data_IF_357564599804
#
_entry.id   IF_357564599804
#
_cell.length_a   1.000
_cell.length_b   1.000
_cell.length_c   1.000
_cell.angle_alpha   90.00
_cell.angle_beta   90.00
_cell.angle_gamma   90.00
#
_symmetry.space_group_name_H-M   'P 1'
#
loop_
_entity.id
_entity.type
_entity.pdbx_description
1 polymer ?
#
# COMPACT_ATOMS: atom_id res chain seq x y z
N UNK A 1 -7.70 16.36 2.79
CA UNK A 1 -7.18 15.36 3.55
C UNK A 1 -5.69 14.81 3.55
N UNK A 2 -6.02 14.85 2.02
CA UNK A 2 -4.78 13.91 1.33
C UNK A 2 -3.31 15.21 1.47
N UNK A 3 -3.51 16.16 0.62
CA UNK A 3 -2.74 17.57 0.58
C UNK A 3 -2.24 17.81 1.91
N UNK A 4 -2.91 17.36 3.24
CA UNK A 4 -2.17 17.92 4.42
C UNK A 4 -1.91 16.76 5.06
N UNK A 5 -1.65 15.47 4.83
CA UNK A 5 -1.16 14.39 5.46
C UNK A 5 -0.11 14.49 4.48
N UNK A 6 0.28 14.13 3.02
CA UNK A 6 1.32 14.25 2.28
C UNK A 6 2.17 15.58 2.09
N UNK A 7 1.45 16.42 2.93
CA UNK A 7 2.39 17.86 2.61
C UNK A 7 2.47 18.25 1.30
N UNK A 8 1.49 18.15 0.56
CA UNK A 8 1.81 18.58 -0.95
C UNK A 8 0.99 20.49 -0.83
N UNK A 9 1.56 21.04 -1.92
CA UNK A 9 1.11 21.72 -2.25
C UNK A 9 -0.27 22.03 -2.99
N UNK A 10 -0.90 23.60 -2.72
CA UNK A 10 -2.34 23.41 -3.28
C UNK A 10 -2.31 23.30 -4.73
N UNK A 11 -1.41 23.97 -5.09
CA UNK A 11 -1.10 23.69 -6.77
C UNK A 11 -1.13 21.92 -7.09
N UNK A 12 -1.01 20.75 -6.42
CA UNK A 12 -0.82 19.41 -6.22
C UNK A 12 -2.21 18.94 -6.48
N UNK A 13 -3.14 19.80 -5.98
CA UNK A 13 -4.97 19.67 -6.06
C UNK A 13 -5.13 19.02 -7.21
N UNK A 14 -4.90 19.00 -8.76
CA UNK A 14 -5.48 18.84 -9.57
C UNK A 14 -4.83 17.03 -10.00
N UNK A 15 -3.40 16.97 -9.43
CA UNK A 15 -2.69 15.78 -9.55
C UNK A 15 -3.35 14.91 -8.45
N UNK A 16 -3.75 15.57 -7.31
CA UNK A 16 -4.46 14.39 -6.45
C UNK A 16 -5.55 14.15 -6.60
N UNK A 17 -6.42 14.89 -7.58
CA UNK A 17 -7.71 14.28 -8.12
C UNK A 17 -7.85 13.35 -8.85
N UNK A 18 -6.65 14.14 -10.01
CA UNK A 18 -6.39 12.58 -11.12
C UNK A 18 -5.92 11.66 -11.00
N UNK A 19 -5.19 11.30 -9.82
CA UNK A 19 -4.80 9.85 -9.22
C UNK A 19 -6.28 9.25 -8.69
N UNK A 20 -6.73 10.46 -8.05
CA UNK A 20 -8.23 9.47 -7.38
C UNK A 20 -9.25 9.18 -8.63
N UNK A 21 -9.26 9.67 -9.56
CA UNK A 21 -10.36 9.44 -10.44
C UNK A 21 -9.44 8.02 -11.20
N UNK A 22 -8.24 8.14 -11.36
CA UNK A 22 -7.39 6.97 -12.12
C UNK A 22 -7.56 5.39 -10.95
N UNK A 23 -7.90 5.96 -9.88
CA UNK A 23 -7.69 4.88 -8.42
C UNK A 23 -9.66 4.24 -8.91
N UNK A 24 -10.65 5.47 -9.11
CA UNK A 24 -12.11 5.08 -9.44
C UNK A 24 -12.08 4.27 -10.99
N UNK A 25 -11.48 4.13 -11.66
CA UNK A 25 -11.11 4.29 -12.93
C UNK A 25 -10.68 2.52 -13.13
N UNK A 26 -9.61 2.60 -12.34
CA UNK A 26 -8.74 0.96 -12.01
C UNK A 26 -9.36 0.24 -10.93
N UNK A 27 -9.89 0.52 -9.92
CA UNK A 27 -10.72 -0.19 -8.75
C UNK A 27 -11.87 -0.66 -8.99
N UNK A 28 -12.40 -1.16 -7.86
CA UNK A 28 -14.11 -0.91 -7.72
C UNK A 28 -14.41 -0.14 -6.81
N UNK A 29 -14.01 0.92 -6.87
CA UNK A 29 -14.29 2.07 -5.60
C UNK A 29 -15.37 3.70 -5.99
N UNK A 30 -15.68 4.21 -5.58
CA UNK A 30 -15.47 5.50 -5.81
C UNK A 30 -14.78 6.99 -5.64
N UNK A 31 -15.17 8.22 -5.99
CA UNK A 31 -14.51 8.57 -5.17
C UNK A 31 -14.85 9.31 -3.58
N UNK A 32 -16.44 9.46 -3.51
CA UNK A 32 -16.40 9.83 -2.39
C UNK A 32 -16.47 8.53 -0.99
N UNK A 33 -16.35 7.26 -1.79
CA UNK A 33 -16.04 6.16 -0.93
C UNK A 33 -14.27 6.49 -0.68
N UNK A 34 -13.42 6.85 -1.53
CA UNK A 34 -12.40 7.48 -1.02
C UNK A 34 -11.77 8.37 -0.47
N UNK A 35 -12.55 9.27 -0.70
CA UNK A 35 -12.59 10.51 -0.22
C UNK A 35 -12.62 10.38 1.18
N UNK A 36 -13.81 9.60 1.88
CA UNK A 36 -14.45 9.40 3.10
C UNK A 36 -13.23 8.26 3.68
N UNK A 37 -12.74 7.23 3.44
CA UNK A 37 -11.57 6.49 3.86
C UNK A 37 -9.69 6.38 4.15
N UNK A 38 -9.45 7.48 3.05
CA UNK A 38 -7.98 8.15 2.88
C UNK A 38 -7.69 8.43 4.04
N UNK A 39 -8.17 8.83 4.88
CA UNK A 39 -8.15 9.57 6.16
C UNK A 39 -7.49 8.35 7.10
N UNK A 40 -7.19 7.19 7.30
CA UNK A 40 -7.18 6.14 7.97
C UNK A 40 -5.58 5.54 7.34
N UNK A 41 -5.56 5.55 6.43
CA UNK A 41 -4.00 5.76 5.74
C UNK A 41 -3.03 6.66 5.31
N UNK A 42 -3.69 7.86 4.39
CA UNK A 42 -2.58 8.70 4.13
C UNK A 42 -1.85 9.42 5.74
N UNK A 43 -1.87 9.46 6.61
CA UNK A 43 -0.98 9.64 7.90
C UNK A 43 -0.02 9.09 7.81
N UNK A 44 0.21 7.65 7.75
CA UNK A 44 1.05 6.62 7.90
C UNK A 44 1.75 6.39 6.96
N UNK A 45 1.28 6.13 5.38
CA UNK A 45 1.76 6.44 4.52
C UNK A 45 3.08 7.42 4.28
N UNK A 46 2.47 8.57 4.40
CA UNK A 46 3.41 9.95 5.00
C UNK A 46 4.47 9.62 5.31
N UNK A 47 3.95 9.31 6.95
CA UNK A 47 5.00 9.23 8.32
C UNK A 47 6.48 8.16 7.12
N UNK A 48 5.91 7.24 6.83
CA UNK A 48 6.66 5.93 5.94
C UNK A 48 7.22 5.99 4.97
N UNK A 49 7.31 7.62 4.36
CA UNK A 49 7.57 7.78 2.93
C UNK A 49 6.70 7.03 1.50
N UNK A 50 5.85 6.28 1.88
CA UNK A 50 5.23 5.72 0.98
C UNK A 50 4.33 6.95 0.11
N UNK A 51 4.69 7.37 -0.96
CA UNK A 51 3.85 7.87 -2.21
C UNK A 51 2.23 7.69 -2.25
N UNK A 52 1.09 8.66 -2.05
CA UNK A 52 -0.07 8.60 -2.49
C UNK A 52 -0.82 7.98 -3.88
N UNK A 53 0.57 8.10 -4.84
CA UNK A 53 0.53 7.44 -6.03
C UNK A 53 0.28 5.72 -5.43
N UNK A 54 1.41 5.33 -4.52
CA UNK A 54 1.40 3.59 -4.37
C UNK A 54 0.30 3.49 -3.32
N UNK A 55 -0.40 4.38 -2.55
CA UNK A 55 -1.88 4.05 -1.32
C UNK A 55 -2.95 4.00 -2.37
N UNK A 56 -2.75 4.52 -3.71
CA UNK A 56 -3.89 4.76 -4.78
C UNK A 56 -3.75 3.19 -5.80
N UNK A 57 -2.43 2.82 -6.03
CA UNK A 57 -2.84 1.72 -6.66
C UNK A 57 -3.06 0.66 -5.72
N UNK A 58 -2.66 0.78 -4.46
CA UNK A 58 -2.71 -0.36 -3.31
C UNK A 58 -4.62 -0.45 -3.48
N UNK A 59 -5.11 0.39 -3.08
CA UNK A 59 -6.30 0.60 -3.74
C UNK A 59 -7.06 0.05 -4.63
N UNK A 60 -6.97 0.64 -5.49
CA UNK A 60 -7.69 0.34 -6.52
C UNK A 60 -7.24 -1.51 -6.76
N UNK A 61 -5.64 -1.59 -7.13
CA UNK A 61 -6.00 -3.50 -6.72
C UNK A 61 -6.70 -4.38 -6.06
N UNK A 62 -6.29 -4.03 -4.87
CA UNK A 62 -7.17 -4.49 -3.61
C UNK A 62 -8.64 -4.28 -3.73
N UNK A 63 -9.63 -3.18 -4.38
CA UNK A 63 -10.56 -3.33 -4.96
C UNK A 63 -11.22 -3.78 -5.65
N UNK A 64 -10.81 -3.83 -6.79
CA UNK A 64 -10.33 -4.95 -7.90
C UNK A 64 -10.85 -6.03 -7.56
N UNK A 65 -10.11 -6.73 -6.93
CA UNK A 65 -10.36 -8.12 -5.90
C UNK A 65 -12.26 -8.23 -4.99
N UNK A 66 -12.47 -7.09 -5.03
CA UNK A 66 -13.48 -6.72 -4.18
C UNK A 66 -13.53 -6.82 -2.76
N UNK A 67 -12.52 -6.41 -2.26
CA UNK A 67 -12.06 -5.51 -1.16
C UNK A 67 -12.99 -4.39 -0.90
N UNK A 68 -13.87 -3.59 0.04
CA UNK A 68 -14.53 -2.91 0.14
C UNK A 68 -13.47 -1.83 0.53
N UNK A 69 -13.75 -0.43 -0.33
CA UNK A 69 -12.70 0.80 -0.32
C UNK A 69 -12.47 1.37 1.44
N UNK A 70 -13.19 0.67 2.47
CA UNK A 70 -12.84 1.25 3.74
C UNK A 70 -12.05 -0.19 4.56
N UNK A 71 -12.18 -1.25 4.34
CA UNK A 71 -11.99 -2.28 4.08
C UNK A 71 -10.09 -2.28 3.58
N UNK A 72 -10.12 -1.97 2.73
CA UNK A 72 -8.43 -1.73 2.23
C UNK A 72 -8.19 -1.01 2.87
N UNK A 73 -8.53 0.27 3.16
CA UNK A 73 -7.80 1.36 3.94
C UNK A 73 -7.36 1.19 5.28
N UNK A 74 -7.79 0.21 5.70
CA UNK A 74 -7.77 -0.31 7.08
C UNK A 74 -6.94 -1.27 6.99
N UNK A 75 -6.70 -2.50 6.19
CA UNK A 75 -6.06 -3.13 6.09
C UNK A 75 -4.47 -2.91 5.71
N UNK A 76 -4.40 -1.65 4.20
CA UNK A 76 -3.28 -1.43 4.04
C UNK A 76 -2.36 -0.73 5.19
N UNK A 77 -3.39 -0.16 6.19
CA UNK A 77 -2.80 1.02 7.06
C UNK A 77 -2.19 0.12 8.57
N UNK A 78 -2.85 -1.28 8.54
CA UNK A 78 -2.37 -2.56 9.23
C UNK A 78 -1.02 -2.85 8.59
N UNK A 79 -0.63 -3.44 7.38
CA UNK A 79 0.39 -3.52 6.71
C UNK A 79 1.12 -2.81 6.95
N UNK A 80 0.92 -1.08 6.82
CA UNK A 80 2.12 -0.27 7.07
C UNK A 80 2.50 -0.43 8.38
N UNK A 81 1.49 -0.40 9.72
CA UNK A 81 1.95 -0.96 11.16
C UNK A 81 3.01 -1.64 11.07
N UNK A 82 2.56 -2.66 10.87
CA UNK A 82 3.26 -4.17 11.01
C UNK A 82 4.55 -3.90 9.80
N UNK A 83 5.43 -3.22 9.40
CA UNK A 83 6.43 -2.73 8.93
C UNK A 83 7.36 -1.75 9.76
N UNK A 84 6.69 -0.79 10.37
CA UNK A 84 7.21 0.41 11.02
C UNK A 84 7.12 -0.55 12.74
N UNK A 85 6.54 -1.61 13.07
CA UNK A 85 6.57 -2.28 14.14
C UNK A 85 6.81 -4.28 13.82
N UNK A 86 7.62 -4.57 13.28
CA UNK A 86 7.87 -5.61 13.37
C UNK A 86 7.79 -6.54 14.03
N UNK A 87 7.04 -8.00 13.34
CA UNK A 87 7.34 -8.95 14.63
C UNK A 87 8.60 -9.21 14.99
N UNK A 88 9.01 -10.46 15.73
CA UNK A 88 10.56 -10.98 15.77
C UNK A 88 10.53 -11.31 14.55
N UNK A 89 9.94 -12.36 14.14
CA UNK A 89 9.77 -13.22 12.59
C UNK A 89 10.04 -11.90 11.33
N UNK A 90 9.52 -10.85 11.31
CA UNK A 90 9.71 -9.99 10.23
C UNK A 90 10.87 -9.91 10.37
N UNK A 91 11.05 -9.27 11.57
CA UNK A 91 12.76 -8.79 11.78
C UNK A 91 13.42 -9.38 11.36
N UNK A 92 13.53 -10.66 11.99
CA UNK A 92 14.65 -11.87 11.04
C UNK A 92 14.98 -11.76 9.54
N UNK A 93 13.72 -11.66 9.26
CA UNK A 93 13.76 -12.19 7.76
C UNK A 93 14.19 -10.55 6.78
N UNK A 94 14.00 -9.66 7.74
CA UNK A 94 13.97 -7.97 7.37
C UNK A 94 15.64 -8.50 7.31
N UNK A 95 16.27 -8.52 8.48
CA UNK A 95 17.64 -8.33 8.44
C UNK A 95 18.42 -10.06 7.55
N UNK A 96 17.56 -10.64 7.22
CA UNK A 96 17.99 -11.77 6.87
C UNK A 96 18.70 -11.33 5.00
N UNK A 97 17.88 -10.27 4.77
CA UNK A 97 17.22 -9.61 3.42
C UNK A 97 18.53 -8.51 3.44
N UNK A 98 19.29 -8.41 4.44
CA UNK A 98 20.37 -6.91 4.31
C UNK A 98 19.99 -5.61 4.67
N UNK A 99 18.39 -5.74 5.13
CA UNK A 99 18.20 -4.13 5.41
C UNK A 99 18.19 -4.13 7.14
N UNK A 100 18.33 -2.92 7.37
CA UNK A 100 17.93 -2.51 8.88
C UNK A 100 16.85 -2.75 9.29
N UNK A 101 15.97 -1.92 8.46
CA UNK A 101 14.28 -1.91 9.13
C UNK A 101 13.39 -2.37 7.95
N UNK A 102 11.91 -2.64 8.47
CA UNK A 102 11.04 -2.28 7.25
C UNK A 102 10.94 -0.93 6.89
N UNK A 103 11.31 0.06 7.67
CA UNK A 103 11.33 1.70 6.81
C UNK A 103 12.48 2.31 5.90
N UNK A 104 13.45 1.36 6.11
CA UNK A 104 14.78 1.22 4.92
C UNK A 104 14.18 0.60 3.68
N UNK A 105 13.46 -0.35 4.18
CA UNK A 105 12.81 -1.17 2.50
C UNK A 105 11.98 -0.15 1.52
N UNK A 106 11.06 0.55 2.71
CA UNK A 106 10.09 1.04 1.90
C UNK A 106 10.72 2.22 1.00
N UNK A 107 11.84 2.99 1.81
CA UNK A 107 12.64 3.71 1.05
C UNK A 107 13.06 3.72 0.04
N UNK A 108 14.19 2.84 -0.01
CA UNK A 108 14.85 1.77 -0.94
C UNK A 108 14.05 1.59 -1.86
N UNK A 109 12.51 0.72 -1.74
CA UNK A 109 12.24 -0.74 -2.73
C UNK A 109 11.01 0.42 -2.95
N UNK A 110 10.11 1.30 -2.16
CA UNK A 110 8.84 1.50 -2.24
C UNK A 110 7.90 0.26 -1.77
N UNK A 111 6.39 0.68 -1.71
CA UNK A 111 5.63 -0.03 -1.13
C UNK A 111 5.62 -1.65 -2.29
N UNK A 112 5.53 -1.32 -3.20
CA UNK A 112 5.32 -2.52 -3.99
C UNK A 112 6.18 -3.87 -3.99
N UNK A 113 7.19 -3.13 -4.53
CA UNK A 113 8.45 -4.37 -4.39
C UNK A 113 8.91 -4.99 -2.44
N UNK A 114 8.93 -3.68 -1.27
CA UNK A 114 8.46 -4.10 -0.24
C UNK A 114 7.62 -5.69 0.57
N UNK A 115 6.56 -5.03 0.22
CA UNK A 115 5.48 -6.57 0.14
C UNK A 115 6.00 -7.56 -0.90
N UNK A 116 6.18 -7.41 -1.52
CA UNK A 116 6.56 -8.81 -2.80
C UNK A 116 8.10 -9.02 -2.13
N UNK A 117 8.83 -8.78 -1.76
CA UNK A 117 9.90 -9.28 -1.42
C UNK A 117 9.80 -10.04 0.15
N UNK A 118 9.06 -9.25 0.89
CA UNK A 118 9.01 -9.92 2.11
C UNK A 118 7.73 -11.36 2.05
N UNK A 119 7.04 -11.27 0.96
CA UNK A 119 6.09 -12.34 0.39
C UNK A 119 6.97 -13.47 0.07
N UNK A 120 8.28 -12.83 -0.67
CA UNK A 120 8.94 -14.43 -1.01
C UNK A 120 9.93 -14.98 -0.13
N UNK A 121 10.31 -14.05 0.55
CA UNK A 121 11.01 -14.58 1.77
C UNK A 121 10.14 -15.44 2.62
N UNK A 122 8.89 -15.48 2.51
CA UNK A 122 7.71 -16.67 3.30
C UNK A 122 7.93 -18.20 2.49
N UNK A 123 8.62 -18.05 0.83
CA UNK A 123 8.71 -19.09 -0.23
C UNK A 123 6.76 -19.51 -0.10
N UNK A 124 6.01 -18.71 -0.17
CA UNK A 124 4.07 -18.55 -0.01
C UNK A 124 3.83 -19.46 0.91
N UNK A 125 3.97 -19.33 2.01
CA UNK A 125 3.67 -19.97 3.04
C UNK A 125 3.05 -18.76 3.76
N UNK A 126 1.48 -19.04 3.39
CA UNK A 126 0.48 -17.86 3.91
C UNK A 126 0.79 -18.21 5.96
N UNK A 127 0.77 -19.04 6.16
CA UNK A 127 1.42 -18.96 7.83
C UNK A 127 2.02 -18.75 8.27
N UNK A 128 3.36 -18.20 7.21
CA UNK A 128 4.29 -17.61 8.27
C UNK A 128 3.90 -16.39 7.53
N UNK A 129 3.90 -15.98 6.73
CA UNK A 129 3.02 -14.66 6.03
C UNK A 129 2.59 -13.74 7.51
N UNK A 130 1.51 -14.64 7.88
CA UNK A 130 0.18 -14.14 8.92
C UNK A 130 1.39 -14.10 10.19
N UNK A 131 2.48 -15.02 10.63
CA UNK A 131 3.03 -14.91 11.77
C UNK A 131 4.46 -13.28 11.37
N UNK A 132 4.89 -12.67 10.17
CA UNK A 132 5.77 -11.39 9.96
C UNK A 132 4.76 -10.74 10.27
N UNK A 133 3.36 -10.50 9.57
CA UNK A 133 2.55 -9.46 10.06
C UNK A 133 1.90 -9.26 10.73
N UNK A 134 1.83 -10.06 11.50
CA UNK A 134 0.72 -10.08 13.04
C UNK A 134 -0.41 -9.90 13.12
N UNK A 135 -1.04 -9.40 11.81
CA UNK A 135 -2.22 -9.35 12.08
C UNK A 135 -2.91 -9.69 10.37
N UNK A 136 -4.24 -10.27 11.08
CA UNK A 136 -5.10 -10.64 9.94
C UNK A 136 -5.37 -9.65 8.83
N UNK A 137 -5.73 -8.44 9.04
CA UNK A 137 -5.68 -7.44 7.84
C UNK A 137 -4.22 -6.63 7.60
N UNK A 138 -3.30 -7.05 7.79
CA UNK A 138 -2.19 -6.68 7.15
C UNK A 138 -1.99 -8.27 6.24
N UNK A 139 -2.11 -9.25 6.51
CA UNK A 139 -1.75 -10.25 5.91
C UNK A 139 -2.53 -10.59 4.46
N UNK A 140 -3.79 -9.94 4.95
CA UNK A 140 -4.96 -9.93 3.95
C UNK A 140 -4.45 -8.92 2.86
N UNK A 141 -3.86 -7.71 3.57
CA UNK A 141 -3.53 -6.36 2.45
C UNK A 141 -2.26 -6.87 1.25
N UNK A 142 -1.25 -8.05 1.95
CA UNK A 142 0.06 -8.65 1.55
C UNK A 142 -0.61 -9.34 0.22
N UNK A 143 -1.33 -10.42 1.24
CA UNK A 143 -1.75 -11.55 -0.12
C UNK A 143 -2.69 -10.44 -1.41
N UNK A 144 -3.82 -9.40 -0.60
CA UNK A 144 -3.84 -9.18 -2.35
C UNK A 144 -3.15 -8.07 -3.03
N UNK A 145 -1.80 -7.77 -2.38
CA UNK A 145 -0.77 -7.08 -3.36
C UNK A 145 0.21 -7.58 -4.02
N UNK A 146 0.33 -8.85 -3.57
CA UNK A 146 1.82 -9.79 -3.66
C UNK A 146 1.78 -11.08 -4.87
N UNK A 147 2.53 -11.66 -4.82
CA UNK A 147 2.09 -13.06 -5.72
C UNK A 147 1.51 -13.09 -7.50
N UNK A 148 0.67 -13.80 -7.23
CA UNK A 148 0.04 -13.23 -8.51
C UNK A 148 -0.72 -12.08 -8.89
N UNK A 149 -1.18 -11.31 -7.94
CA UNK A 149 -1.72 -9.82 -8.08
C UNK A 149 -0.34 -8.60 -8.07
N UNK A 150 0.93 -9.03 -7.60
CA UNK A 150 1.96 -8.20 -7.91
C UNK A 150 2.01 -7.55 -9.45
N UNK A 151 2.07 -8.18 -9.87
CA UNK A 151 1.42 -7.20 -11.55
C UNK A 151 0.85 -6.53 -11.87
N UNK A 152 -0.44 -6.91 -11.45
CA UNK A 152 -1.76 -5.89 -11.21
C UNK A 152 -1.45 -4.53 -10.70
N UNK A 153 -0.57 -4.69 -9.56
CA UNK A 153 -0.61 -3.43 -8.34
C UNK A 153 0.52 -2.77 -9.26
N UNK A 154 1.60 -3.41 -9.90
CA UNK A 154 2.64 -2.82 -10.12
C UNK A 154 1.85 -1.86 -11.82
N UNK A 155 1.13 -2.64 -12.43
CA UNK A 155 0.27 -1.86 -13.42
C UNK A 155 -0.56 -0.53 -12.43
N UNK A 156 -1.53 -1.01 -11.70
CA UNK A 156 -2.15 0.05 -11.54
C UNK A 156 -0.97 1.37 -10.77
N UNK A 157 -0.04 1.35 -10.26
CA UNK A 157 0.58 2.27 -9.84
C UNK A 157 1.46 2.72 -10.97
N UNK A 158 1.81 2.02 -12.36
CA UNK A 158 1.99 2.79 -13.08
C UNK A 158 1.51 3.79 -13.73
N UNK A 159 -0.14 3.48 -13.38
CA UNK A 159 -0.99 3.96 -14.21
C UNK A 159 -1.30 5.44 -13.38
N UNK A 160 -1.21 4.93 -12.23
CA UNK A 160 -1.33 6.71 -10.85
C UNK A 160 0.22 7.04 -10.80
N UNK A 161 1.45 7.19 -11.41
CA UNK A 161 2.48 7.86 -11.84
C UNK A 161 2.09 8.43 -13.49
N UNK A 162 1.62 8.51 -14.08
CA UNK A 162 1.14 8.75 -15.37
C UNK A 162 -0.53 9.38 -15.34
N UNK A 163 -0.91 9.70 -14.40
CA UNK A 163 -2.11 10.07 -14.22
C UNK A 163 -2.60 11.40 -14.72
N UNK A 164 -1.70 12.07 -15.05
CA UNK A 164 -2.10 13.51 -15.65
C UNK A 164 -3.02 13.65 -16.44
N UNK A 165 -3.67 14.28 -16.02
CA UNK A 165 -5.11 14.81 -17.16
C UNK A 165 -6.37 13.72 -16.66
N UNK A 166 -6.51 12.39 -16.16
CA UNK A 166 -7.21 11.66 -16.01
C UNK A 166 -9.04 12.40 -15.70
#
# INVERSE_FOLDING_TARGET
TVINAFKLPMSDTQKVADIMFTTVKGGKTTFEELSASLFQVAPIAAASGVRFEEVSAALATMTKQGVPTTVATTQLRQAMVALQKPTADMNRVINDLGYESGQTMLEELGLAKTLDTLQRATAGSNEMLMKMFGSVEAGSAVLALTGSNAVTFAADLEAMENATGA
#
